data_IF_239419068753
#
_entry.id   IF_239419068753
#
_cell.length_a   1.000
_cell.length_b   1.000
_cell.length_c   1.000
_cell.angle_alpha   90.00
_cell.angle_beta   90.00
_cell.angle_gamma   90.00
#
_symmetry.space_group_name_H-M   'P 1'
#
loop_
_entity.id
_entity.type
_entity.pdbx_description
1 polymer ?
#
# COMPACT_ATOMS: atom_id res chain seq x y z
N UNK A 1 21.05 -26.39 9.29
CA UNK A 1 18.96 -26.60 9.58
C UNK A 1 18.94 -27.63 8.83
N UNK A 2 19.27 -27.98 7.51
CA UNK A 2 18.27 -29.70 7.05
C UNK A 2 18.50 -30.94 7.79
N UNK A 3 19.29 -30.63 8.58
CA UNK A 3 19.68 -32.11 9.18
C UNK A 3 19.24 -32.45 10.72
N UNK A 4 18.36 -30.83 11.12
CA UNK A 4 17.70 -30.96 11.73
C UNK A 4 15.84 -30.88 11.98
N UNK A 5 15.75 -30.77 10.53
CA UNK A 5 14.37 -31.10 10.08
C UNK A 5 14.18 -32.80 10.21
N UNK A 6 15.31 -33.01 9.39
CA UNK A 6 15.23 -34.62 9.09
C UNK A 6 15.11 -35.43 10.47
N UNK A 7 16.28 -34.98 11.15
CA UNK A 7 16.03 -36.07 12.58
C UNK A 7 14.94 -35.72 13.41
N UNK A 8 13.91 -34.41 13.61
CA UNK A 8 12.48 -34.14 14.12
C UNK A 8 11.74 -35.29 13.31
N UNK A 9 11.89 -35.15 12.10
CA UNK A 9 10.76 -36.24 11.16
C UNK A 9 11.05 -37.92 11.77
N UNK A 10 12.93 -38.16 11.82
CA UNK A 10 12.59 -39.11 12.07
C UNK A 10 12.51 -40.01 13.54
N UNK A 11 12.74 -38.54 14.29
CA UNK A 11 11.71 -39.06 15.65
C UNK A 11 10.50 -39.18 15.92
N UNK A 12 9.79 -38.12 15.20
CA UNK A 12 7.94 -38.25 15.11
C UNK A 12 7.86 -40.01 14.38
N UNK A 13 8.66 -40.38 13.51
CA UNK A 13 8.68 -41.67 13.11
C UNK A 13 8.73 -42.88 13.74
N UNK A 14 9.66 -42.48 14.69
CA UNK A 14 10.30 -43.42 15.19
C UNK A 14 8.75 -43.60 16.86
N UNK A 15 8.95 -42.34 17.22
CA UNK A 15 7.37 -42.41 18.17
C UNK A 15 5.74 -42.71 17.57
N UNK A 16 5.67 -42.52 16.64
CA UNK A 16 4.53 -42.90 15.68
C UNK A 16 4.58 -44.49 15.76
N UNK A 17 5.48 -44.89 16.01
CA UNK A 17 5.57 -46.72 15.63
C UNK A 17 5.60 -47.20 16.79
N UNK A 18 6.60 -46.98 18.05
CA UNK A 18 5.78 -46.90 19.58
C UNK A 18 5.01 -46.94 20.44
N UNK A 19 4.30 -45.97 19.48
CA UNK A 19 2.56 -46.08 20.03
C UNK A 19 1.80 -47.35 19.81
N UNK A 20 1.79 -48.17 18.60
CA UNK A 20 1.31 -49.14 18.73
C UNK A 20 1.60 -50.43 19.14
N UNK A 21 2.85 -50.55 20.06
CA UNK A 21 3.44 -51.18 20.80
C UNK A 21 3.57 -51.04 21.69
N UNK A 22 3.35 -49.85 22.77
CA UNK A 22 3.63 -49.58 24.13
C UNK A 22 2.94 -50.25 25.08
N UNK A 23 3.24 -50.97 26.07
CA UNK A 23 2.70 -51.44 27.45
C UNK A 23 2.35 -49.98 28.00
N UNK A 24 2.67 -49.01 28.21
CA UNK A 24 1.86 -47.55 28.80
C UNK A 24 1.63 -46.23 27.60
N UNK A 25 0.51 -46.67 27.00
CA UNK A 25 0.34 -46.02 25.72
C UNK A 25 -0.16 -44.90 26.30
N UNK A 26 -0.13 -43.93 27.51
CA UNK A 26 -0.73 -42.45 27.59
C UNK A 26 1.17 -41.78 27.55
N UNK A 27 1.82 -42.68 28.03
CA UNK A 27 3.15 -41.97 28.14
C UNK A 27 4.00 -42.41 26.38
N UNK A 28 3.32 -43.12 25.38
CA UNK A 28 3.73 -42.91 24.55
C UNK A 28 2.96 -42.17 23.33
N UNK A 29 2.28 -41.76 23.73
CA UNK A 29 1.70 -40.74 23.10
C UNK A 29 1.69 -39.24 23.74
N UNK A 30 2.24 -39.48 25.12
CA UNK A 30 2.92 -37.88 25.20
C UNK A 30 3.98 -37.55 24.65
N UNK A 31 4.78 -38.32 24.57
CA UNK A 31 6.31 -38.37 23.09
C UNK A 31 6.32 -38.29 21.88
N UNK A 32 4.63 -39.06 21.48
CA UNK A 32 4.44 -38.72 19.95
C UNK A 32 3.61 -37.25 20.01
N UNK A 33 3.13 -36.83 20.64
CA UNK A 33 2.51 -34.92 20.62
C UNK A 33 3.94 -34.54 21.38
N UNK A 34 4.96 -34.33 21.53
CA UNK A 34 6.50 -33.63 21.64
C UNK A 34 6.96 -33.90 20.69
N UNK A 35 7.71 -34.97 19.79
CA UNK A 35 7.55 -35.29 18.61
C UNK A 35 6.97 -34.22 17.48
N UNK A 36 5.66 -34.32 17.45
CA UNK A 36 4.85 -33.72 16.65
C UNK A 36 5.35 -31.95 16.58
N UNK A 37 4.85 -31.47 17.48
CA UNK A 37 5.34 -30.32 18.27
C UNK A 37 7.00 -29.83 18.01
N UNK A 38 8.07 -31.45 18.25
CA UNK A 38 9.09 -30.42 17.41
C UNK A 38 9.14 -30.55 16.08
N UNK A 39 8.93 -31.38 15.19
CA UNK A 39 8.58 -31.19 13.59
C UNK A 39 7.99 -29.64 13.73
N UNK A 40 6.79 -29.34 14.37
CA UNK A 40 6.51 -28.21 13.22
C UNK A 40 6.89 -26.88 14.04
N UNK A 41 7.81 -27.12 14.85
CA UNK A 41 8.87 -26.14 15.15
C UNK A 41 9.52 -25.38 14.02
N UNK A 42 10.04 -26.27 13.06
CA UNK A 42 10.62 -25.69 11.78
C UNK A 42 9.31 -25.61 10.55
N UNK A 43 10.09 -24.56 9.94
CA UNK A 43 9.81 -23.53 8.66
C UNK A 43 9.79 -24.57 7.94
N UNK A 44 9.40 -25.22 6.81
CA UNK A 44 9.43 -25.85 5.53
C UNK A 44 10.14 -24.84 4.59
N UNK A 45 11.20 -25.48 4.03
CA UNK A 45 12.31 -25.09 3.05
C UNK A 45 11.97 -25.97 1.65
N UNK A 46 11.18 -26.43 1.81
CA UNK A 46 10.70 -27.03 0.35
C UNK A 46 9.44 -27.65 0.47
N UNK A 47 8.80 -28.18 -1.21
CA UNK A 47 7.12 -29.02 -0.56
C UNK A 47 7.43 -29.87 -0.43
N UNK A 48 8.56 -30.56 -0.18
CA UNK A 48 8.55 -32.16 0.00
C UNK A 48 8.55 -31.72 2.07
N UNK A 49 8.96 -30.92 2.50
CA UNK A 49 8.72 -30.67 3.73
C UNK A 49 7.47 -30.16 4.40
N UNK A 50 6.54 -29.47 3.31
CA UNK A 50 5.61 -28.96 3.81
C UNK A 50 4.81 -30.24 3.50
N UNK A 51 4.76 -30.98 3.08
CA UNK A 51 4.02 -32.52 2.76
C UNK A 51 4.52 -33.00 3.84
N UNK A 52 5.55 -33.70 3.91
CA UNK A 52 5.46 -33.75 5.45
C UNK A 52 5.20 -33.69 7.16
N UNK A 53 5.06 -31.99 7.31
CA UNK A 53 4.73 -31.34 8.02
C UNK A 53 2.55 -31.52 7.73
N UNK A 54 2.17 -31.56 6.77
CA UNK A 54 1.00 -32.17 6.55
C UNK A 54 0.18 -33.40 6.75
N UNK A 55 1.45 -33.88 6.55
CA UNK A 55 0.70 -35.82 7.12
C UNK A 55 0.99 -35.93 8.39
N UNK A 56 1.64 -35.17 9.30
CA UNK A 56 1.49 -34.90 10.88
C UNK A 56 0.53 -34.42 11.45
N UNK A 57 -0.27 -33.16 10.60
CA UNK A 57 -1.23 -32.36 11.18
C UNK A 57 -2.08 -33.23 10.98
N UNK A 58 -2.67 -33.70 9.63
CA UNK A 58 -3.83 -34.56 9.06
C UNK A 58 -3.70 -36.01 9.32
N UNK A 59 -3.13 -36.52 10.56
CA UNK A 59 -2.21 -38.02 10.64
C UNK A 59 -3.94 -38.85 11.34
N UNK A 60 -4.51 -38.42 11.62
CA UNK A 60 -6.13 -38.80 11.92
C UNK A 60 -7.40 -38.02 10.97
N UNK A 61 -7.75 -38.96 10.58
CA UNK A 61 -9.05 -38.51 9.81
C UNK A 61 -10.09 -38.39 10.78
N UNK A 62 -10.32 -38.53 11.99
CA UNK A 62 -11.72 -37.88 13.02
C UNK A 62 -11.43 -37.09 13.88
N UNK A 63 -10.20 -36.48 13.82
CA UNK A 63 -9.99 -35.66 14.34
C UNK A 63 -9.45 -33.87 14.17
N UNK A 64 -10.10 -33.07 14.47
CA UNK A 64 -9.53 -31.45 14.01
C UNK A 64 -8.09 -30.93 14.26
N UNK A 65 -7.14 -30.63 13.19
CA UNK A 65 -5.82 -30.58 13.91
C UNK A 65 -6.09 -29.02 14.77
N UNK A 66 -5.13 -29.23 15.82
CA UNK A 66 -5.52 -27.44 16.62
C UNK A 66 -4.71 -26.67 15.67
N UNK A 67 -5.60 -25.23 16.04
CA UNK A 67 -5.18 -23.70 15.02
C UNK A 67 -3.86 -23.73 15.20
N UNK A 68 -3.35 -24.08 15.93
CA UNK A 68 -1.59 -23.21 15.92
C UNK A 68 -1.16 -24.49 14.90
N UNK A 69 -1.25 -25.85 14.71
CA UNK A 69 -0.39 -26.35 14.24
C UNK A 69 -1.01 -25.95 12.70
N UNK A 70 -2.10 -26.02 12.35
CA UNK A 70 -2.39 -25.29 10.88
C UNK A 70 -2.37 -23.74 10.83
N UNK A 71 -1.83 -22.98 11.69
CA UNK A 71 -1.20 -21.71 11.54
C UNK A 71 0.60 -22.02 10.89
N UNK A 72 1.16 -22.93 11.69
CA UNK A 72 2.23 -23.23 11.56
C UNK A 72 2.77 -23.60 10.40
N UNK A 73 1.57 -24.55 9.48
CA UNK A 73 1.73 -24.85 8.26
C UNK A 73 1.22 -23.87 7.10
N UNK A 74 0.80 -22.82 7.10
CA UNK A 74 0.57 -21.72 6.76
C UNK A 74 1.52 -20.77 6.60
N UNK A 75 2.00 -20.37 7.79
CA UNK A 75 3.02 -19.87 7.54
C UNK A 75 4.40 -20.43 7.35
N UNK A 76 4.51 -21.76 7.51
CA UNK A 76 5.92 -22.77 6.27
C UNK A 76 5.28 -22.40 4.62
N UNK A 77 3.85 -22.29 4.07
CA UNK A 77 3.16 -22.32 3.17
C UNK A 77 4.26 -20.85 2.51
N UNK A 78 3.78 -19.42 3.27
CA UNK A 78 3.89 -18.48 2.34
C UNK A 78 5.70 -18.15 2.53
N UNK A 79 6.38 -19.05 3.34
CA UNK A 79 7.34 -19.01 3.66
C UNK A 79 7.98 -19.51 2.13
N UNK A 80 7.48 -20.79 1.69
CA UNK A 80 7.81 -20.84 0.20
C UNK A 80 7.65 -20.05 -1.10
N UNK A 81 6.27 -19.89 -0.70
CA UNK A 81 5.47 -19.01 -1.56
C UNK A 81 5.80 -17.42 -1.12
N UNK A 82 6.98 -16.54 -1.88
CA UNK A 82 7.21 -15.22 -1.20
C UNK A 82 6.32 -14.05 -2.08
N UNK A 83 5.73 -14.73 -2.90
CA UNK A 83 4.84 -13.50 -3.68
C UNK A 83 3.59 -13.41 -3.15
N UNK A 84 2.55 -12.36 -2.95
CA UNK A 84 1.53 -12.04 -2.35
C UNK A 84 0.35 -12.68 -2.73
N UNK A 85 -0.41 -13.37 -1.75
CA UNK A 85 -1.86 -14.15 -1.98
C UNK A 85 -2.21 -13.01 -3.45
N UNK A 86 -2.62 -13.49 -4.67
CA UNK A 86 -4.09 -13.38 -5.28
C UNK A 86 -5.13 -12.82 -5.07
N UNK A 87 -5.57 -13.13 -3.96
CA UNK A 87 -6.58 -12.37 -2.92
C UNK A 87 -6.93 -11.99 -2.18
N UNK A 88 -5.31 -11.22 -1.84
CA UNK A 88 -5.21 -10.27 -0.78
C UNK A 88 -4.97 -8.53 -1.60
N UNK A 89 -6.46 -8.26 -0.99
CA UNK A 89 -6.76 -6.55 -1.12
C UNK A 89 -5.41 -5.60 -0.34
N UNK A 90 -4.75 -5.31 -0.35
CA UNK A 90 -3.96 -4.36 0.35
C UNK A 90 -4.07 -3.17 0.55
N UNK A 91 -5.31 -2.25 -0.41
CA UNK A 91 -5.94 -1.81 0.21
C UNK A 91 -6.92 -1.66 1.11
N UNK A 92 -8.28 -2.48 0.56
CA UNK A 92 -9.04 -3.06 1.52
C UNK A 92 -8.81 -3.38 2.84
N UNK A 93 -7.60 -4.20 2.83
CA UNK A 93 -7.50 -4.38 4.15
C UNK A 93 -5.90 -3.09 5.21
N UNK A 94 -5.79 -2.38 4.31
CA UNK A 94 -5.19 -1.16 5.09
C UNK A 94 -6.37 -0.13 5.47
N UNK A 95 -7.57 -0.26 4.69
CA UNK A 95 -8.74 0.72 5.67
C UNK A 95 -9.34 0.61 6.57
N UNK A 96 -9.89 -1.27 6.47
CA UNK A 96 -10.09 -1.96 7.53
C UNK A 96 -9.54 -2.06 9.08
N UNK A 97 -7.78 -1.88 8.46
CA UNK A 97 -7.30 -1.79 9.47
C UNK A 97 -7.17 -0.76 10.33
N UNK A 98 -6.98 0.57 9.55
CA UNK A 98 -7.34 1.67 9.99
C UNK A 98 -8.28 1.84 10.92
N UNK A 99 -9.79 1.47 10.24
CA UNK A 99 -11.34 1.57 10.77
C UNK A 99 -10.88 0.97 12.27
N UNK A 100 -10.75 -0.06 12.41
CA UNK A 100 -10.60 -1.20 13.52
C UNK A 100 -9.37 -0.38 14.95
N UNK A 101 -8.83 0.66 14.41
CA UNK A 101 -8.01 1.49 15.20
C UNK A 101 -6.42 0.48 15.74
N UNK A 102 -6.30 0.01 14.29
CA UNK A 102 -4.86 -0.05 13.53
C UNK A 102 -4.22 1.17 13.59
N UNK A 103 -3.05 1.40 13.39
CA UNK A 103 -2.05 2.45 13.12
C UNK A 103 -1.14 1.69 12.74
N UNK A 104 0.21 3.09 12.21
CA UNK A 104 1.03 2.49 11.92
C UNK A 104 2.26 3.90 12.18
N UNK A 105 3.41 3.67 12.25
CA UNK A 105 4.36 4.51 11.99
C UNK A 105 5.75 4.08 10.88
N UNK A 106 6.20 5.26 10.45
CA UNK A 106 7.41 5.48 9.85
C UNK A 106 8.81 5.65 11.09
N UNK A 107 9.54 4.31 11.14
CA UNK A 107 10.57 4.72 12.01
C UNK A 107 11.67 4.45 11.08
N UNK A 108 12.69 4.89 10.90
CA UNK A 108 14.45 4.74 10.01
C UNK A 108 13.98 4.23 8.65
N UNK A 109 13.20 4.98 8.11
CA UNK A 109 13.06 4.37 6.65
C UNK A 109 11.86 3.07 6.28
N UNK A 110 11.64 2.54 7.62
CA UNK A 110 10.85 1.16 8.04
C UNK A 110 9.25 1.62 8.66
N UNK A 111 8.27 1.16 7.54
CA UNK A 111 7.23 0.85 7.88
C UNK A 111 6.35 -0.06 9.13
N UNK A 112 6.48 0.77 9.70
CA UNK A 112 5.81 -0.55 11.22
C UNK A 112 4.68 -0.38 11.40
N UNK A 113 3.79 -1.29 11.36
CA UNK A 113 2.33 -1.32 12.23
C UNK A 113 2.13 -1.68 13.72
N UNK A 114 1.58 -0.99 13.92
CA UNK A 114 1.06 -0.72 15.55
C UNK A 114 -0.51 -1.70 15.17
N UNK A 115 0.07 -2.81 15.99
CA UNK A 115 -1.47 -3.42 17.03
C UNK A 115 -2.37 -2.73 17.57
N UNK A 116 -3.66 -2.46 17.19
CA UNK A 116 -4.44 -1.95 18.42
C UNK A 116 -4.84 -3.32 19.14
N UNK A 117 -5.38 -3.50 20.62
CA UNK A 117 -5.56 -4.73 21.54
C UNK A 117 -6.70 -5.14 21.31
N UNK A 118 -7.39 -5.72 19.63
CA UNK A 118 -8.49 -5.71 19.73
C UNK A 118 -8.41 -7.45 18.79
N UNK A 119 -9.19 -7.82 18.98
CA UNK A 119 -9.61 -9.42 17.98
C UNK A 119 -9.47 -9.03 16.88
N UNK A 120 -10.33 -7.76 16.20
CA UNK A 120 -10.28 -7.31 14.77
C UNK A 120 -8.59 -7.12 14.39
N UNK A 121 -7.98 -6.23 15.10
CA UNK A 121 -6.26 -5.85 14.70
C UNK A 121 -5.81 -7.12 14.91
N UNK A 122 -5.73 -8.09 15.20
CA UNK A 122 -4.99 -9.11 15.48
C UNK A 122 -5.21 -10.24 14.52
N UNK A 123 -6.47 -10.17 13.73
CA UNK A 123 -7.53 -10.74 12.74
C UNK A 123 -6.25 -9.76 11.80
N UNK A 124 -6.72 -9.15 11.42
CA UNK A 124 -5.76 -8.28 10.09
C UNK A 124 -4.49 -8.54 10.18
N UNK A 125 -3.68 -8.63 11.46
CA UNK A 125 -2.37 -9.12 11.18
C UNK A 125 -2.11 -10.31 11.11
N UNK A 126 -2.84 -11.38 11.38
CA UNK A 126 -2.97 -12.67 11.16
C UNK A 126 -3.05 -12.66 8.92
N UNK A 127 -3.47 -11.81 8.97
CA UNK A 127 -4.25 -11.76 7.33
C UNK A 127 -2.86 -11.44 6.42
N UNK A 128 -2.36 -10.38 7.08
CA UNK A 128 -0.92 -9.77 6.15
C UNK A 128 -0.12 -10.70 6.63
N UNK A 129 0.38 -11.71 7.72
CA UNK A 129 1.37 -12.41 7.46
C UNK A 129 0.49 -13.58 6.45
N UNK A 130 -0.39 -14.14 6.86
CA UNK A 130 -0.57 -15.55 6.31
C UNK A 130 -0.95 -15.09 4.54
N UNK A 131 -0.84 -13.98 3.89
CA UNK A 131 -0.89 -13.41 2.76
C UNK A 131 0.32 -12.72 2.16
N UNK A 132 1.28 -12.78 2.80
CA UNK A 132 2.38 -12.75 2.30
C UNK A 132 2.30 -11.03 1.93
N UNK A 133 1.61 -9.85 2.64
CA UNK A 133 0.74 -8.73 2.09
C UNK A 133 1.79 -7.44 2.44
N UNK A 134 2.80 -7.79 3.24
CA UNK A 134 3.23 -7.22 4.18
C UNK A 134 3.44 -5.49 3.15
N UNK A 135 4.85 -6.30 2.10
CA UNK A 135 5.24 -4.50 1.43
C UNK A 135 4.54 -4.07 0.40
N UNK A 136 3.42 -5.08 0.26
CA UNK A 136 2.40 -4.18 -0.98
C UNK A 136 1.28 -3.51 0.15
N UNK A 137 0.97 -3.27 1.66
CA UNK A 137 0.65 -2.56 2.01
C UNK A 137 1.71 -1.22 2.60
N UNK A 138 2.94 -1.72 2.82
CA UNK A 138 4.29 -0.88 3.35
C UNK A 138 4.01 0.26 1.80
N UNK A 139 3.82 -0.41 0.30
CA UNK A 139 3.90 0.89 -0.66
C UNK A 139 2.91 1.59 -1.22
N UNK A 140 1.84 1.20 -0.53
CA UNK A 140 0.81 2.20 -0.42
C UNK A 140 0.66 3.33 0.26
N UNK A 141 1.28 2.56 1.66
CA UNK A 141 1.64 3.65 2.71
C UNK A 141 2.38 5.06 1.98
N UNK A 142 3.94 4.07 1.65
CA UNK A 142 5.01 4.94 1.11
C UNK A 142 4.24 5.52 -0.39
N UNK A 143 3.26 5.34 -0.56
CA UNK A 143 2.73 6.49 -1.39
C UNK A 143 1.73 7.54 -1.24
N UNK A 144 0.91 7.42 0.14
CA UNK A 144 -0.01 7.93 0.72
C UNK A 144 0.92 8.96 1.27
N UNK A 145 2.49 8.83 1.59
CA UNK A 145 2.97 9.78 2.77
C UNK A 145 4.38 10.41 2.13
N UNK A 146 4.99 9.64 0.64
CA UNK A 146 5.84 10.73 -0.12
C UNK A 146 5.30 12.04 -0.36
N UNK A 147 6.63 13.22 0.13
CA UNK A 147 6.26 14.04 0.07
C UNK A 147 5.95 14.52 -1.64
N UNK A 148 4.86 15.32 -1.95
CA UNK A 148 4.33 15.49 -3.26
C UNK A 148 5.00 16.35 -4.08
N UNK A 149 6.47 15.89 -4.44
CA UNK A 149 7.16 16.44 -5.34
C UNK A 149 6.72 16.44 -6.70
N UNK A 150 5.31 16.39 -7.24
CA UNK A 150 4.58 16.60 -7.87
C UNK A 150 3.91 17.65 -7.92
N UNK A 151 3.15 18.04 -6.33
CA UNK A 151 2.56 19.16 -6.34
C UNK A 151 3.42 20.50 -6.74
N UNK A 152 4.97 20.63 -5.83
CA UNK A 152 5.78 21.59 -5.94
C UNK A 152 6.15 21.49 -7.03
N UNK A 153 6.34 20.96 -8.08
CA UNK A 153 6.35 20.85 -9.37
C UNK A 153 5.54 21.63 -10.09
N UNK A 154 4.12 21.71 -10.09
CA UNK A 154 2.92 22.31 -10.57
C UNK A 154 2.44 23.42 -10.20
N UNK A 155 2.98 23.67 -8.90
CA UNK A 155 3.25 25.44 -8.29
C UNK A 155 3.89 26.08 -9.24
N UNK A 156 5.79 25.54 -9.20
CA UNK A 156 6.60 26.20 -10.08
C UNK A 156 6.09 26.18 -11.50
N UNK A 157 5.80 25.54 -12.37
CA UNK A 157 5.43 25.34 -14.05
C UNK A 157 4.42 26.86 -13.61
N UNK A 158 2.79 26.59 -13.34
CA UNK A 158 2.18 27.29 -12.95
C UNK A 158 2.23 29.24 -12.83
N UNK A 159 3.51 29.33 -12.06
CA UNK A 159 3.85 30.40 -11.56
C UNK A 159 5.09 31.37 -12.49
N UNK A 160 5.77 29.92 -12.85
CA UNK A 160 6.57 30.53 -14.71
C UNK A 160 5.53 30.33 -15.47
N UNK A 161 4.58 29.98 -15.96
CA UNK A 161 3.56 30.41 -16.68
C UNK A 161 3.01 31.01 -16.86
N UNK A 162 2.85 32.32 -15.65
CA UNK A 162 2.08 33.27 -15.09
C UNK A 162 2.66 34.38 -15.55
N UNK A 163 4.27 33.98 -14.78
CA UNK A 163 5.07 35.51 -15.08
C UNK A 163 5.77 35.29 -16.37
N UNK A 164 5.42 34.54 -16.98
CA UNK A 164 5.93 34.86 -18.53
C UNK A 164 4.99 35.91 -19.88
N UNK A 165 3.74 35.51 -19.20
CA UNK A 165 2.79 36.19 -19.28
C UNK A 165 2.54 37.37 -19.21
N UNK A 166 3.19 37.53 -18.02
CA UNK A 166 2.65 38.92 -17.40
C UNK A 166 3.83 40.00 -17.46
N UNK A 167 4.80 39.41 -17.88
CA UNK A 167 5.89 40.25 -18.56
C UNK A 167 6.01 40.66 -19.58
N UNK A 168 5.44 39.33 -20.88
CA UNK A 168 5.51 40.18 -22.45
C UNK A 168 4.18 40.94 -22.32
N UNK A 169 3.06 40.92 -21.33
CA UNK A 169 1.81 41.71 -21.20
C UNK A 169 2.25 43.20 -20.77
N UNK A 170 3.36 43.34 -19.63
CA UNK A 170 3.66 44.83 -19.31
C UNK A 170 3.85 45.53 -20.15
N UNK A 171 4.91 45.05 -21.48
CA UNK A 171 5.37 46.38 -22.52
C UNK A 171 4.46 46.29 -23.07
N UNK A 172 3.50 47.53 -23.15
CA UNK A 172 2.94 48.41 -24.18
C UNK A 172 3.93 48.53 -25.16
N UNK A 173 2.79 47.91 -26.73
CA UNK A 173 3.42 47.73 -27.87
C UNK A 173 2.61 48.23 -28.77
N UNK A 174 2.78 49.44 -29.08
CA UNK A 174 1.90 50.17 -29.98
C UNK A 174 2.03 49.75 -31.23
N UNK A 175 1.41 48.76 -31.77
CA UNK A 175 1.91 48.22 -32.74
C UNK A 175 -0.07 48.43 -34.36
N UNK A 176 0.21 48.43 -35.11
CA UNK A 176 -0.90 48.84 -35.99
C UNK A 176 -1.37 47.24 -36.58
N UNK A 177 -2.77 47.74 -36.13
CA UNK A 177 -3.77 46.05 -36.47
C UNK A 177 -3.10 45.57 -38.19
N UNK A 178 -3.31 45.05 -38.63
CA UNK A 178 -3.07 43.78 -39.84
C UNK A 178 -1.47 44.22 -40.27
N UNK A 179 -0.84 44.22 -39.23
CA UNK A 179 0.75 44.34 -39.90
C UNK A 179 1.71 42.82 -39.25
N UNK A 180 2.39 42.86 -40.08
CA UNK A 180 3.20 41.44 -39.80
C UNK A 180 3.67 41.06 -38.09
N UNK A 181 4.03 42.63 -37.86
CA UNK A 181 4.25 42.66 -36.02
C UNK A 181 3.36 42.49 -35.63
N UNK A 182 1.94 42.82 -35.87
CA UNK A 182 0.40 43.04 -35.22
C UNK A 182 0.82 41.17 -34.96
N UNK A 183 0.51 40.45 -35.97
CA UNK A 183 0.67 39.03 -36.14
C UNK A 183 1.23 38.17 -35.35
N UNK A 184 2.43 38.73 -35.44
CA UNK A 184 3.49 37.78 -34.50
C UNK A 184 3.29 38.21 -32.74
N UNK A 185 2.82 39.50 -32.54
CA UNK A 185 2.42 39.97 -31.44
C UNK A 185 1.06 38.60 -30.70
N UNK A 186 0.57 38.81 -31.81
CA UNK A 186 -1.18 38.01 -31.26
C UNK A 186 -0.52 36.64 -31.19
N UNK A 187 -0.03 35.97 -31.67
CA UNK A 187 0.15 34.52 -32.01
C UNK A 187 1.18 34.51 -30.37
N UNK A 188 2.12 35.26 -30.45
CA UNK A 188 2.93 34.68 -29.36
C UNK A 188 2.50 34.92 -27.78
N UNK A 189 1.50 35.95 -27.89
CA UNK A 189 0.24 35.87 -26.14
C UNK A 189 -0.85 34.81 -26.15
N UNK A 190 -1.48 34.22 -27.43
CA UNK A 190 -2.16 33.01 -27.46
C UNK A 190 -0.92 32.25 -27.07
N UNK A 191 -0.04 31.80 -27.86
CA UNK A 191 0.96 30.98 -27.28
C UNK A 191 1.02 30.74 -26.04
N UNK A 192 1.34 31.94 -24.96
CA UNK A 192 1.62 32.07 -23.92
C UNK A 192 0.50 31.68 -22.68
N UNK A 193 -0.76 32.39 -23.06
CA UNK A 193 -1.57 32.00 -22.36
C UNK A 193 -2.55 30.85 -22.43
N UNK A 194 -2.16 29.79 -23.96
CA UNK A 194 -2.33 28.37 -23.70
C UNK A 194 -1.50 27.86 -22.43
N UNK A 195 0.01 28.44 -22.32
CA UNK A 195 0.86 27.79 -21.38
C UNK A 195 0.88 28.00 -20.24
N UNK A 196 0.02 28.92 -19.74
CA UNK A 196 -0.45 29.65 -18.54
C UNK A 196 -1.63 28.38 -18.48
N UNK A 197 -2.26 28.70 -19.19
CA UNK A 197 -4.21 27.85 -19.26
C UNK A 197 -3.44 25.91 -19.05
N UNK A 198 -2.80 25.53 -19.41
CA UNK A 198 -2.32 24.01 -19.34
C UNK A 198 -1.94 23.69 -17.62
N UNK A 199 -0.70 24.76 -17.46
CA UNK A 199 -0.21 24.80 -16.34
C UNK A 199 -1.39 25.17 -15.06
N UNK A 200 -2.45 26.07 -14.78
CA UNK A 200 -2.97 25.85 -14.12
C UNK A 200 -3.85 25.00 -14.22
N UNK A 201 -4.07 24.60 -15.11
CA UNK A 201 -5.55 23.07 -15.30
C UNK A 201 -5.17 22.30 -14.63
N UNK A 202 -3.32 21.74 -15.12
CA UNK A 202 -2.74 20.43 -14.48
C UNK A 202 -2.80 20.49 -12.84
N UNK A 203 -2.54 22.46 -12.38
CA UNK A 203 -2.25 22.36 -10.40
C UNK A 203 -3.97 21.96 -10.07
N UNK A 204 -4.89 22.59 -11.10
CA UNK A 204 -5.85 22.85 -10.58
C UNK A 204 -6.85 21.24 -10.32
N UNK A 205 -6.34 20.64 -11.55
CA UNK A 205 -6.66 18.80 -11.36
C UNK A 205 -6.42 18.09 -10.76
N UNK A 206 -5.46 18.34 -9.73
CA UNK A 206 -4.19 17.46 -8.85
C UNK A 206 -5.00 17.74 -7.34
N UNK A 207 -4.93 16.54 -6.77
CA UNK A 207 -5.36 16.57 -5.60
C UNK A 207 -4.43 17.60 -4.82
N UNK A 208 -4.64 18.53 -3.75
CA UNK A 208 -4.27 19.57 -2.72
C UNK A 208 -3.40 18.47 -1.61
N UNK A 209 -1.97 18.68 -1.35
CA UNK A 209 -1.21 16.88 -0.42
C UNK A 209 -1.63 17.85 0.91
N UNK A 210 -2.02 18.59 1.29
CA UNK A 210 -2.02 19.38 2.66
C UNK A 210 -3.15 20.91 2.25
N UNK A 211 -3.88 21.16 3.66
CA UNK A 211 -4.50 22.52 3.55
C UNK A 211 -3.74 23.68 3.36
N UNK A 212 -2.66 23.72 3.21
CA UNK A 212 -1.92 24.72 2.61
C UNK A 212 -2.24 25.39 1.24
N UNK A 213 -1.44 23.79 0.69
CA UNK A 213 -1.66 23.76 -0.76
C UNK A 213 -2.98 23.49 -1.29
N UNK A 214 -4.32 22.94 -0.48
CA UNK A 214 -5.33 23.62 -0.90
C UNK A 214 -5.73 24.70 -1.01
N UNK A 215 -5.37 25.82 0.17
CA UNK A 215 -5.37 27.23 0.10
C UNK A 215 -4.84 27.99 -1.48
N UNK A 216 -3.82 27.88 -1.28
CA UNK A 216 -2.92 27.94 -2.61
C UNK A 216 -3.46 27.90 -3.78
N UNK A 217 -4.45 26.46 -4.37
CA UNK A 217 -5.16 26.21 -4.84
C UNK A 217 -6.22 26.76 -5.34
N UNK A 218 -7.09 27.31 -4.25
CA UNK A 218 -8.23 28.32 -4.21
C UNK A 218 -8.17 29.49 -4.69
N UNK A 219 -6.55 30.12 -3.98
CA UNK A 219 -6.22 31.21 -4.59
C UNK A 219 -6.11 31.29 -6.46
N UNK A 220 -5.44 30.35 -6.97
CA UNK A 220 -4.71 29.88 -8.30
C UNK A 220 -6.25 29.99 -8.76
N UNK A 221 -7.27 29.37 -8.17
CA UNK A 221 -8.57 29.11 -9.53
C UNK A 221 -9.76 30.21 -9.12
N UNK A 222 -9.53 31.31 -8.05
CA UNK A 222 -9.70 32.85 -8.33
C UNK A 222 -9.51 33.24 -8.86
N UNK A 223 -7.65 33.70 -9.16
CA UNK A 223 -7.05 34.39 -9.81
C UNK A 223 -7.24 34.13 -11.31
N UNK A 224 -7.69 32.85 -11.75
CA UNK A 224 -7.38 32.65 -13.15
C UNK A 224 -9.54 32.42 -13.80
N UNK A 225 -9.56 33.84 -14.36
CA UNK A 225 -10.38 34.58 -14.69
C UNK A 225 -11.21 33.28 -15.96
N UNK A 226 -9.98 33.22 -16.75
CA UNK A 226 -10.80 32.22 -17.84
C UNK A 226 -11.07 31.00 -17.47
N UNK A 227 -10.63 30.51 -16.71
CA UNK A 227 -11.13 29.21 -16.36
C UNK A 227 -12.32 28.97 -16.08
N UNK A 228 -13.26 29.64 -15.41
CA UNK A 228 -14.83 29.88 -15.44
C UNK A 228 -15.32 29.24 -16.38
N UNK A 229 -15.08 29.60 -17.78
CA UNK A 229 -15.88 29.56 -19.18
C UNK A 229 -15.49 27.58 -19.55
N UNK A 230 -14.91 26.88 -19.69
CA UNK A 230 -14.26 25.59 -20.33
C UNK A 230 -14.65 24.15 -19.89
N UNK A 231 -14.08 24.34 -18.44
CA UNK A 231 -13.62 22.98 -17.58
C UNK A 231 -14.09 23.33 -16.29
N UNK A 232 -14.95 24.21 -15.29
CA UNK A 232 -15.11 25.19 -14.53
C UNK A 232 -16.06 23.77 -13.67
N UNK A 233 -16.43 22.58 -13.90
CA UNK A 233 -17.71 21.88 -13.43
C UNK A 233 -16.53 20.55 -12.54
N UNK A 234 -15.09 19.95 -13.63
CA UNK A 234 -14.54 19.20 -13.54
C UNK A 234 -13.32 19.68 -12.34
N UNK A 235 -13.08 21.15 -12.34
CA UNK A 235 -12.02 21.56 -11.33
C UNK A 235 -12.80 21.97 -10.11
N UNK A 236 -14.38 22.51 -9.90
CA UNK A 236 -14.84 22.53 -8.82
C UNK A 236 -15.21 20.98 -7.92
N UNK A 237 -15.80 19.94 -8.65
CA UNK A 237 -15.45 18.68 -8.19
C UNK A 237 -14.10 18.55 -7.12
N UNK A 238 -13.17 18.45 -8.33
CA UNK A 238 -11.92 18.14 -7.01
C UNK A 238 -11.96 18.98 -6.31
N UNK A 239 -11.99 20.61 -6.16
CA UNK A 239 -11.58 21.51 -5.13
C UNK A 239 -12.81 20.61 -3.73
N UNK A 240 -14.22 20.15 -4.18
CA UNK A 240 -14.91 19.73 -3.14
C UNK A 240 -14.37 18.70 -2.47
N UNK A 241 -14.14 17.60 -3.54
CA UNK A 241 -13.52 16.67 -3.23
C UNK A 241 -12.30 16.46 -2.02
N UNK A 242 -11.35 17.56 -2.30
CA UNK A 242 -9.79 18.00 -1.43
C UNK A 242 -10.73 18.63 -0.39
N UNK A 243 -11.69 19.38 -0.43
CA UNK A 243 -12.27 20.20 1.42
C UNK A 243 -12.94 18.76 1.65
N UNK A 244 -13.64 17.90 1.35
CA UNK A 244 -13.96 16.83 2.10
C UNK A 244 -13.32 15.90 2.77
N UNK A 245 -11.08 15.61 1.90
CA UNK A 245 -10.59 14.97 2.13
C UNK A 245 -10.13 15.34 3.53
N UNK A 246 -9.85 16.82 3.24
CA UNK A 246 -9.03 17.59 4.27
C UNK A 246 -9.62 18.11 5.61
N UNK A 247 -11.11 18.20 6.05
CA UNK A 247 -11.43 18.29 6.54
C UNK A 247 -11.85 17.29 7.59
N UNK A 248 -12.03 16.36 7.13
CA UNK A 248 -11.80 14.31 8.05
C UNK A 248 -10.51 14.31 8.82
#
# INVERSE_FOLDING_TARGET
>A
MRGEFESAIDNYRSRRAAVATASDEQAAIDLLVAAERRALSFQASSIGELRAIAEIIWSDEDSLPPSEMVTAFFASLCNLDKNPSPTFDPVGWLTNYEAVGGGWIERDGEIHFLSADTDASRLAMWELKTRNGAEQVKAIIRNRTAPDTSWGQLVSHYETAKARLDEYQSVERNLEMGTPENDAHEAKIDALADAHFDAALALLSSPAPDAKAYAYKMQAYHDAEAFQWMRNHEVTKGLVDDARRLAA
#
